data_IF_535812097994
#
_entry.id   IF_535812097994
#
_cell.length_a   1.000
_cell.length_b   1.000
_cell.length_c   1.000
_cell.angle_alpha   90.00
_cell.angle_beta   90.00
_cell.angle_gamma   90.00
#
_symmetry.space_group_name_H-M   'P 1'
#
loop_
_entity.id
_entity.type
_entity.pdbx_description
1 polymer ?
#
# COMPACT_ATOMS: atom_id res chain seq x y z
N UNK A 1 -11.93 6.31 -19.69
CA UNK A 1 -11.20 5.36 -18.55
C UNK A 1 -11.90 5.32 -17.49
N UNK A 2 -12.08 4.37 -16.78
CA UNK A 2 -13.31 3.96 -15.80
C UNK A 2 -12.43 3.98 -14.78
N UNK A 3 -12.89 4.45 -13.05
CA UNK A 3 -12.94 4.42 -12.01
C UNK A 3 -13.66 4.22 -11.03
N UNK A 4 -12.90 3.00 -10.76
CA UNK A 4 -13.30 1.83 -9.62
C UNK A 4 -12.93 2.07 -7.93
N UNK A 5 -13.46 2.18 -7.03
CA UNK A 5 -12.96 2.40 -5.38
C UNK A 5 -13.68 1.09 -4.92
N UNK A 6 -12.76 0.61 -4.04
CA UNK A 6 -12.76 -0.49 -3.59
C UNK A 6 -11.87 -0.33 -1.61
N UNK A 7 -12.59 -1.22 -0.55
CA UNK A 7 -12.27 -0.32 0.76
C UNK A 7 -12.64 -2.47 1.27
N UNK A 8 -11.33 -2.67 1.79
CA UNK A 8 -11.51 -3.39 3.11
C UNK A 8 -12.00 -3.00 4.43
N UNK A 9 -12.80 -3.86 5.09
CA UNK A 9 -12.49 -3.44 6.43
C UNK A 9 -12.26 -4.56 7.40
N UNK A 10 -11.83 -5.33 6.63
CA UNK A 10 -10.85 -6.79 7.28
C UNK A 10 -9.77 -6.26 7.78
N UNK A 11 -8.92 -6.42 8.49
CA UNK A 11 -7.46 -5.99 9.52
C UNK A 11 -6.72 -6.96 8.90
N UNK A 12 -6.97 -8.62 8.81
CA UNK A 12 -5.88 -9.63 7.75
C UNK A 12 -4.75 -9.34 6.99
N UNK A 13 -4.05 -9.48 6.76
CA UNK A 13 -3.07 -9.22 6.29
C UNK A 13 -3.02 -10.13 5.02
N UNK A 14 -3.68 -11.49 5.07
CA UNK A 14 -3.68 -12.43 4.06
C UNK A 14 -5.04 -12.35 3.61
N UNK A 15 -6.46 -12.06 3.94
CA UNK A 15 -7.63 -11.54 3.25
C UNK A 15 -7.06 -10.06 2.39
N UNK A 16 -6.25 -9.03 2.53
CA UNK A 16 -6.03 -7.86 2.14
C UNK A 16 -5.41 -8.36 0.66
N UNK A 17 -4.26 -8.67 1.53
CA UNK A 17 -3.67 -9.56 0.09
C UNK A 17 -3.94 -9.88 -1.22
N UNK A 18 -4.51 -11.37 -0.58
CA UNK A 18 -5.34 -11.52 -1.55
C UNK A 18 -6.16 -11.09 -2.35
N UNK A 19 -7.22 -9.90 -1.69
CA UNK A 19 -8.05 -9.37 -2.23
C UNK A 19 -7.45 -8.21 -3.64
N UNK A 20 -6.13 -7.59 -3.16
CA UNK A 20 -5.59 -6.91 -4.29
C UNK A 20 -5.22 -7.42 -5.04
N UNK A 21 -4.61 -9.03 -4.98
CA UNK A 21 -4.32 -9.76 -5.99
C UNK A 21 -5.70 -9.77 -6.82
N UNK A 22 -6.77 -10.49 -6.27
CA UNK A 22 -8.30 -10.42 -7.10
C UNK A 22 -8.05 -9.22 -8.05
N UNK A 23 -8.06 -8.18 -7.66
CA UNK A 23 -8.62 -6.60 -8.11
C UNK A 23 -7.23 -6.73 -9.19
N UNK A 24 -6.29 -6.87 -9.01
CA UNK A 24 -5.08 -7.02 -10.18
C UNK A 24 -5.90 -7.51 -11.31
N UNK A 25 -5.91 -9.00 -10.93
CA UNK A 25 -5.98 -10.11 -12.40
C UNK A 25 -7.22 -10.16 -12.57
N UNK A 26 -8.04 -9.29 -11.85
CA UNK A 26 -9.76 -9.26 -12.63
C UNK A 26 -9.89 -7.57 -13.12
N UNK A 27 -8.68 -6.53 -13.22
CA UNK A 27 -9.07 -5.24 -13.80
C UNK A 27 -9.20 -5.21 -15.06
N UNK A 28 -10.34 -5.09 -15.75
CA UNK A 28 -10.68 -4.60 -16.91
C UNK A 28 -10.09 -3.70 -17.84
N UNK A 29 -9.59 -3.76 -18.87
CA UNK A 29 -8.77 -2.58 -19.98
C UNK A 29 -9.21 -1.13 -19.73
N UNK A 30 -8.36 -0.31 -19.92
CA UNK A 30 -8.99 1.10 -19.62
C UNK A 30 -9.57 1.53 -18.24
N UNK A 31 -9.26 0.74 -16.87
CA UNK A 31 -9.73 0.94 -15.42
C UNK A 31 -8.59 1.29 -14.91
N UNK A 32 -8.85 2.08 -13.83
CA UNK A 32 -8.23 2.27 -12.56
C UNK A 32 -9.11 2.11 -11.14
N UNK A 33 -8.60 0.63 -10.41
CA UNK A 33 -8.79 0.80 -9.18
C UNK A 33 -8.06 1.18 -8.17
N UNK A 34 -9.35 2.02 -7.11
CA UNK A 34 -8.14 2.31 -6.04
C UNK A 34 -8.95 1.21 -4.75
N UNK A 35 -7.92 0.70 -4.40
CA UNK A 35 -8.39 0.13 -3.06
C UNK A 35 -7.60 0.72 -2.59
N UNK A 36 -8.22 0.99 -0.89
CA UNK A 36 -7.86 1.65 0.65
C UNK A 36 -8.10 -0.04 1.46
N UNK A 37 -7.26 -0.11 2.42
CA UNK A 37 -6.98 -1.62 3.31
C UNK A 37 -6.38 -1.13 4.70
N UNK A 38 -6.49 -1.93 5.65
CA UNK A 38 -4.98 -1.98 6.75
C UNK A 38 -5.09 -3.57 6.97
N UNK A 39 -3.71 -2.99 7.56
CA UNK A 39 -3.80 -4.54 8.24
C UNK A 39 -3.23 -4.24 10.02
N UNK A 40 -3.63 -5.08 10.93
CA UNK A 40 -3.71 -5.10 12.10
C UNK A 40 -2.17 -5.80 12.33
N UNK A 41 -0.94 -5.15 13.22
CA UNK A 41 0.44 -6.29 13.62
C UNK A 41 0.90 -6.97 13.15
N UNK A 42 0.76 -6.42 11.66
CA UNK A 42 1.68 -7.33 10.82
C UNK A 42 2.95 -6.93 10.20
N UNK A 43 3.80 -7.89 10.43
CA UNK A 43 4.86 -7.65 9.19
C UNK A 43 4.98 -8.11 7.84
N UNK A 44 4.88 -6.94 6.60
CA UNK A 44 5.22 -7.23 5.50
C UNK A 44 6.21 -7.05 4.39
N UNK A 45 6.97 -8.76 4.29
CA UNK A 45 8.13 -8.46 3.53
C UNK A 45 7.91 -8.70 1.76
N UNK A 46 8.79 -7.74 0.75
CA UNK A 46 8.84 -8.08 -0.49
C UNK A 46 9.01 -9.57 -0.77
N UNK A 47 8.43 -9.25 -2.00
CA UNK A 47 8.20 -10.54 -2.75
C UNK A 47 9.33 -11.61 -2.78
N UNK A 48 10.97 -10.88 -2.43
CA UNK A 48 12.51 -11.10 -2.90
C UNK A 48 13.19 -11.56 -1.41
N UNK A 49 12.23 -11.15 -0.68
CA UNK A 49 12.65 -11.01 0.61
C UNK A 49 12.80 -12.40 1.43
N UNK A 50 14.08 -12.67 1.80
CA UNK A 50 14.08 -14.29 3.15
C UNK A 50 13.57 -13.47 4.76
N UNK A 51 12.74 -14.36 4.64
CA UNK A 51 12.00 -13.90 6.36
C UNK A 51 12.73 -14.29 7.32
N UNK A 52 13.74 -14.85 7.06
CA UNK A 52 14.84 -15.54 8.22
C UNK A 52 15.66 -14.34 8.38
N UNK A 53 16.49 -13.34 7.25
CA UNK A 53 17.30 -12.27 7.33
C UNK A 53 16.49 -11.32 7.60
N UNK A 54 15.13 -11.02 7.19
CA UNK A 54 14.35 -9.49 7.72
C UNK A 54 13.28 -9.42 8.59
N UNK A 55 13.66 -10.65 9.26
CA UNK A 55 11.74 -10.66 10.67
C UNK A 55 13.10 -11.49 11.55
N UNK A 56 12.92 -10.65 12.50
CA UNK A 56 12.80 -11.78 13.96
C UNK A 56 11.81 -12.48 14.02
N UNK A 57 11.65 -13.48 13.52
CA UNK A 57 10.69 -14.49 13.10
C UNK A 57 9.89 -15.09 14.99
N UNK A 58 10.56 -15.15 15.81
CA UNK A 58 10.74 -15.44 17.15
C UNK A 58 9.86 -14.59 17.74
N UNK A 59 10.38 -13.26 18.36
CA UNK A 59 9.93 -11.97 18.83
C UNK A 59 8.26 -11.76 17.67
N UNK A 60 8.43 -11.79 16.72
CA UNK A 60 6.66 -11.37 16.14
C UNK A 60 6.12 -12.46 16.67
N UNK A 61 6.48 -13.66 16.65
CA UNK A 61 5.73 -15.02 17.31
C UNK A 61 4.75 -14.75 18.63
N UNK A 62 6.20 -14.57 19.36
CA UNK A 62 5.55 -14.17 20.68
C UNK A 62 4.66 -12.92 21.37
N UNK A 63 4.55 -11.65 20.41
CA UNK A 63 4.13 -10.55 20.18
C UNK A 63 2.51 -10.74 19.45
N UNK A 64 2.52 -12.30 18.86
CA UNK A 64 1.16 -12.49 18.11
C UNK A 64 0.95 -11.84 17.20
N UNK A 65 2.43 -11.36 16.12
CA UNK A 65 1.73 -10.55 15.41
C UNK A 65 2.06 -11.54 14.12
N UNK A 66 1.31 -10.57 13.08
CA UNK A 66 1.61 -12.15 11.20
C UNK A 66 2.07 -11.62 10.47
N UNK A 67 3.02 -12.55 9.96
CA UNK A 67 3.74 -12.08 8.66
C UNK A 67 3.29 -12.59 7.63
N UNK A 68 3.15 -11.92 6.15
CA UNK A 68 2.81 -11.31 5.53
C UNK A 68 3.75 -11.64 4.04
N UNK A 69 3.76 -11.67 3.03
CA UNK A 69 4.51 -11.35 1.57
C UNK A 69 3.67 -10.69 0.72
N UNK A 70 4.05 -9.52 0.53
CA UNK A 70 3.50 -8.89 -1.11
C UNK A 70 3.90 -9.65 -1.98
N UNK A 71 3.33 -9.17 -3.14
CA UNK A 71 3.48 -9.46 -4.63
C UNK A 71 4.51 -8.26 -5.68
N UNK A 72 4.80 -7.54 -4.93
CA UNK A 72 5.43 -6.31 -5.39
C UNK A 72 7.19 -6.71 -4.58
N UNK A 73 8.17 -5.60 -5.04
CA UNK A 73 9.41 -5.74 -4.58
C UNK A 73 9.34 -4.75 -3.37
N UNK A 74 10.76 -4.55 -2.92
CA UNK A 74 10.64 -3.42 -1.51
C UNK A 74 11.14 -4.38 -0.66
N UNK A 75 11.82 -3.25 0.50
CA UNK A 75 12.18 -4.02 1.93
C UNK A 75 10.66 -4.25 3.25
N UNK A 76 10.83 -4.86 3.72
CA UNK A 76 10.62 -5.67 5.18
C UNK A 76 9.62 -3.93 5.48
N UNK A 77 8.18 -3.80 5.83
CA UNK A 77 7.46 -2.79 6.64
C UNK A 77 6.84 -3.67 7.56
N UNK A 78 6.18 -2.71 8.95
CA UNK A 78 5.42 -2.63 9.84
C UNK A 78 3.99 -1.87 9.72
N UNK A 79 2.94 -3.08 9.89
CA UNK A 79 1.88 -2.53 9.47
C UNK A 79 1.16 -2.74 10.92
N UNK A 80 0.14 -1.35 10.74
CA UNK A 80 -0.90 -1.66 12.31
C UNK A 80 -1.90 -0.55 11.97
N UNK A 81 -2.98 -0.59 12.99
CA UNK A 81 -4.48 0.43 12.98
C UNK A 81 -3.86 1.79 12.02
N UNK A 82 -2.59 2.36 12.69
CA UNK A 82 -2.64 3.65 12.32
C UNK A 82 -1.96 3.75 10.86
N UNK A 83 -1.44 2.31 9.78
CA UNK A 83 -1.11 2.69 8.83
C UNK A 83 -2.11 2.63 7.99
N UNK A 84 -2.89 3.45 7.02
CA UNK A 84 -3.59 3.10 5.90
C UNK A 84 -2.74 2.84 4.41
N UNK A 85 -3.11 1.71 4.38
CA UNK A 85 -2.60 1.20 2.67
C UNK A 85 -3.37 1.22 1.39
N UNK A 86 -2.85 2.19 0.48
CA UNK A 86 -3.76 2.36 -0.55
C UNK A 86 -3.09 1.96 -1.74
N UNK A 87 -3.80 1.26 -2.99
CA UNK A 87 -3.16 0.45 -3.59
C UNK A 87 -3.92 0.75 -5.36
N UNK A 88 -3.40 1.77 -6.40
CA UNK A 88 -3.65 1.77 -7.50
C UNK A 88 -3.27 0.71 -8.59
N UNK A 89 -4.23 0.32 -9.09
CA UNK A 89 -4.70 -0.67 -9.77
C UNK A 89 -5.31 -0.98 -11.30
N UNK A 90 -3.97 -0.85 -12.68
CA UNK A 90 -4.55 -0.65 -13.84
C UNK A 90 -3.74 -0.88 -14.28
N UNK A 91 -4.16 -1.44 -15.93
CA UNK A 91 -3.29 -1.11 -17.00
C UNK A 91 -2.04 -0.39 -17.50
N UNK A 92 -1.39 -0.37 -18.38
CA UNK A 92 0.05 0.31 -18.73
C UNK A 92 -0.61 1.53 -19.47
N UNK A 93 -1.49 1.39 -20.33
CA UNK A 93 -2.22 2.28 -21.21
C UNK A 93 -3.09 3.96 -19.68
N UNK A 94 -3.46 3.34 -18.76
CA UNK A 94 -4.12 4.58 -17.94
C UNK A 94 -3.21 4.43 -16.49
N UNK A 95 -2.58 4.04 -16.16
CA UNK A 95 -0.92 4.16 -15.49
C UNK A 95 0.10 5.23 -15.52
N UNK A 96 -0.39 5.99 -14.31
CA UNK A 96 0.33 7.38 -14.25
C UNK A 96 0.82 7.33 -13.23
N UNK A 97 2.09 6.66 -12.06
CA UNK A 97 2.27 6.93 -10.51
C UNK A 97 2.52 8.55 -10.55
N UNK A 98 2.89 9.26 -11.09
CA UNK A 98 3.21 10.73 -10.98
C UNK A 98 1.68 11.57 -10.74
N UNK A 99 1.06 11.43 -11.60
CA UNK A 99 -0.22 11.84 -11.27
C UNK A 99 -1.20 11.21 -9.69
N UNK A 100 -1.23 9.74 -9.76
CA UNK A 100 -1.35 9.35 -8.83
C UNK A 100 -1.35 9.65 -7.53
N UNK A 101 0.03 10.08 -7.24
CA UNK A 101 0.83 10.04 -6.20
C UNK A 101 0.58 11.88 -6.05
N UNK A 102 0.04 12.61 -7.14
CA UNK A 102 -0.39 14.10 -6.98
C UNK A 102 -1.74 13.79 -6.47
N UNK A 103 -2.70 12.84 -6.71
CA UNK A 103 -4.03 13.04 -6.56
C UNK A 103 -4.21 12.54 -4.89
N UNK A 104 -3.44 12.39 -4.48
CA UNK A 104 -3.10 11.58 -2.89
C UNK A 104 -2.70 12.70 -2.26
N UNK A 105 -1.86 13.74 -2.74
CA UNK A 105 -1.30 14.56 -1.67
C UNK A 105 -2.41 16.10 -1.85
N UNK A 106 -2.99 15.95 -3.15
CA UNK A 106 -4.13 16.56 -3.26
C UNK A 106 -5.58 16.90 -2.43
N UNK A 107 -5.40 14.87 -1.96
CA UNK A 107 -6.52 14.83 -1.05
C UNK A 107 -6.07 15.47 0.39
N UNK A 108 -4.48 15.62 0.64
CA UNK A 108 -4.28 15.71 1.88
C UNK A 108 -4.41 17.18 1.97
N UNK A 109 -4.15 17.85 0.90
CA UNK A 109 -4.17 19.91 0.61
C UNK A 109 -5.81 19.75 1.16
N UNK A 110 -6.47 19.35 0.43
CA UNK A 110 -8.02 19.34 0.51
C UNK A 110 -8.70 18.86 2.25
N UNK A 111 -7.69 19.00 2.69
CA UNK A 111 -7.89 18.40 4.19
C UNK A 111 -7.16 19.47 5.07
N UNK A 112 -6.36 20.33 4.91
CA UNK A 112 -5.83 21.59 5.88
C UNK A 112 -4.34 20.99 5.95
N UNK A 113 -3.74 19.86 5.63
CA UNK A 113 -2.40 19.74 5.54
C UNK A 113 -1.35 20.18 4.38
N UNK A 114 -0.01 20.36 4.65
CA UNK A 114 0.88 21.44 3.84
C UNK A 114 1.67 19.67 3.10
N UNK A 115 0.49 19.05 2.22
CA UNK A 115 0.77 17.61 1.54
C UNK A 115 1.92 18.32 -0.17
N UNK A 116 3.07 17.13 -0.49
CA UNK A 116 3.65 17.36 -1.71
C UNK A 116 4.37 16.21 -1.91
N UNK A 117 4.18 15.57 -3.77
CA UNK A 117 5.14 14.98 -3.73
C UNK A 117 6.50 15.37 -3.99
N UNK A 118 7.49 14.25 -3.37
CA UNK A 118 8.93 14.79 -3.54
C UNK A 118 8.97 13.50 -4.80
N UNK A 119 10.58 13.82 -5.24
CA UNK A 119 11.01 13.50 -6.66
C UNK A 119 11.21 11.76 -6.48
N UNK A 120 11.13 11.04 -5.36
CA UNK A 120 10.92 9.94 -5.39
C UNK A 120 9.66 9.33 -5.49
N UNK A 121 8.65 9.83 -5.93
CA UNK A 121 7.12 9.64 -5.88
C UNK A 121 6.48 9.97 -4.53
N UNK A 122 7.32 9.81 -3.14
CA UNK A 122 7.30 9.75 -1.79
C UNK A 122 5.90 11.06 -1.68
N UNK A 123 4.91 10.97 -0.52
CA UNK A 123 4.54 11.81 -0.38
C UNK A 123 4.93 12.58 1.11
N UNK A 124 5.44 14.16 1.30
CA UNK A 124 5.97 15.07 2.46
C UNK A 124 4.62 15.77 2.85
N UNK A 125 4.26 16.05 4.31
CA UNK A 125 3.74 16.63 5.31
C UNK A 125 4.40 17.97 5.82
N UNK A 126 4.75 19.08 5.34
CA UNK A 126 5.53 19.80 5.94
C UNK A 126 7.05 19.58 6.20
N UNK A 127 7.62 18.81 4.92
CA UNK A 127 9.03 17.81 4.81
C UNK A 127 9.00 16.58 5.66
N UNK A 128 8.06 16.41 6.14
CA UNK A 128 8.33 14.94 6.41
C UNK A 128 7.73 13.79 5.98
N UNK A 129 8.22 12.53 5.41
CA UNK A 129 7.89 11.46 5.03
C UNK A 129 6.50 10.89 5.43
N UNK A 130 4.97 10.63 4.89
CA UNK A 130 4.01 10.22 5.43
C UNK A 130 3.58 9.15 4.57
N UNK A 131 4.30 8.90 3.62
CA UNK A 131 4.02 7.57 2.63
C UNK A 131 5.36 6.46 2.55
N UNK A 132 5.47 5.91 2.41
CA UNK A 132 5.93 4.80 1.04
C UNK A 132 5.65 4.12 0.28
N UNK A 133 6.06 4.00 -0.72
CA UNK A 133 5.63 3.53 -2.47
C UNK A 133 6.11 2.27 -2.86
N UNK A 134 5.78 0.78 -3.17
CA UNK A 134 6.12 0.02 -3.67
C UNK A 134 5.76 -0.63 -5.12
#
# INVERSE_FOLDING_TARGET
>A
MKLEYYTSLNHNPHYNLALEKHLMESCPEATIRFYLWQNEHTVVIGNNQSAQSEVHLAKLKEDKGTLARRTSGGGAVYHDLGNLNFSFIGDDSVFDIPRQMQMIAQALCDRGYNAQVNGRNDIEVDGAKVSGNA
#
